data_IF_589570877935
#
_entry.id   IF_589570877935
#
_cell.length_a   1.000
_cell.length_b   1.000
_cell.length_c   1.000
_cell.angle_alpha   90.00
_cell.angle_beta   90.00
_cell.angle_gamma   90.00
#
_symmetry.space_group_name_H-M   'P 1'
#
loop_
_entity.id
_entity.type
_entity.pdbx_description
1 polymer ?
#
# COMPACT_ATOMS: atom_id res chain seq x y z
N UNK A 1 5.32 21.35 3.96
CA UNK A 1 5.45 20.37 2.72
C UNK A 1 4.02 19.90 2.15
N UNK A 2 3.58 19.41 1.02
CA UNK A 2 2.18 19.41 1.39
C UNK A 2 2.28 17.85 0.52
N UNK A 3 3.17 17.19 0.53
CA UNK A 3 2.86 15.78 -0.13
C UNK A 3 1.96 14.93 0.39
N UNK A 4 0.96 14.74 1.27
CA UNK A 4 0.00 14.29 1.40
C UNK A 4 -0.93 14.42 0.13
N UNK A 5 -1.59 15.87 0.35
CA UNK A 5 -2.24 16.45 -0.91
C UNK A 5 -1.89 16.20 -2.31
N UNK A 6 -0.54 16.44 -2.83
CA UNK A 6 0.21 16.33 -4.08
C UNK A 6 -0.70 14.33 -4.57
N UNK A 7 -0.23 13.64 -3.62
CA UNK A 7 -0.30 12.37 -3.79
C UNK A 7 -2.15 12.02 -3.85
N UNK A 8 -2.53 12.34 -2.98
CA UNK A 8 -4.32 12.23 -3.01
C UNK A 8 -4.42 12.53 -4.36
N UNK A 9 -4.03 14.03 -4.63
CA UNK A 9 -4.72 14.97 -6.25
C UNK A 9 -4.00 13.52 -7.51
N UNK A 10 -2.35 13.25 -7.38
CA UNK A 10 -2.53 12.53 -8.13
C UNK A 10 -2.85 10.92 -8.33
N UNK A 11 -3.31 10.65 -7.45
CA UNK A 11 -4.55 9.01 -6.91
C UNK A 11 -6.11 9.75 -7.86
N UNK A 12 -6.28 11.09 -7.40
CA UNK A 12 -7.75 11.33 -8.14
C UNK A 12 -7.65 11.51 -9.40
N UNK A 13 -6.44 12.13 -10.22
CA UNK A 13 -6.34 12.25 -11.59
C UNK A 13 -6.74 10.99 -12.19
N UNK A 14 -5.25 9.82 -11.47
CA UNK A 14 -5.67 8.58 -11.96
C UNK A 14 -7.41 8.25 -11.89
N UNK A 15 -7.87 8.18 -10.94
CA UNK A 15 -9.27 7.77 -10.52
C UNK A 15 -10.03 8.20 -11.59
N UNK A 16 -9.88 9.47 -11.26
CA UNK A 16 -10.90 10.44 -12.64
C UNK A 16 -10.77 9.71 -14.15
N UNK A 17 -9.54 9.33 -14.92
CA UNK A 17 -8.86 9.12 -16.21
C UNK A 17 -8.91 7.27 -16.04
N UNK A 18 -9.36 6.20 -15.19
CA UNK A 18 -10.21 5.21 -15.38
C UNK A 18 -11.50 5.31 -15.35
N UNK A 19 -12.65 6.10 -15.09
CA UNK A 19 -13.98 6.13 -15.42
C UNK A 19 -14.87 4.71 -14.66
N UNK A 20 -15.14 4.32 -15.41
CA UNK A 20 -16.30 3.20 -15.39
C UNK A 20 -15.17 2.11 -14.90
N UNK A 21 -13.99 2.05 -15.25
CA UNK A 21 -12.92 0.84 -15.29
C UNK A 21 -11.90 0.67 -13.85
N UNK A 22 -12.35 1.98 -13.40
CA UNK A 22 -12.09 2.30 -11.74
C UNK A 22 -12.28 1.41 -10.95
N UNK A 23 -13.71 0.71 -10.73
CA UNK A 23 -14.92 0.04 -10.16
C UNK A 23 -13.86 -1.69 -10.36
N UNK A 24 -12.93 -2.33 -11.23
CA UNK A 24 -12.07 -3.28 -11.75
C UNK A 24 -11.04 -3.01 -11.00
N UNK A 25 -10.35 -1.62 -10.47
CA UNK A 25 -9.37 -1.85 -10.02
C UNK A 25 -8.99 -1.49 -8.50
N UNK A 26 -8.04 -1.92 -8.00
CA UNK A 26 -7.64 -1.79 -6.48
C UNK A 26 -6.30 -0.61 -6.38
N UNK A 27 -6.33 0.09 -5.79
CA UNK A 27 -4.94 1.27 -5.74
C UNK A 27 -4.35 0.35 -4.66
N UNK A 28 -3.38 0.25 -5.07
CA UNK A 28 -2.00 -0.43 -3.75
C UNK A 28 -0.55 0.62 -3.52
N UNK A 29 0.33 -0.25 -3.23
CA UNK A 29 1.63 0.84 -3.08
C UNK A 29 1.52 2.35 -2.22
N UNK A 30 2.42 2.79 -2.32
CA UNK A 30 3.08 4.08 -1.70
C UNK A 30 1.77 5.42 -2.16
N UNK A 31 1.32 5.41 -2.29
CA UNK A 31 0.50 6.76 -3.19
C UNK A 31 -0.72 7.08 -2.10
N UNK A 32 -1.29 5.69 -2.33
CA UNK A 32 -2.50 5.99 -0.76
C UNK A 32 -2.24 5.32 0.59
N UNK A 33 -0.83 5.17 0.95
CA UNK A 33 -0.76 5.05 2.45
C UNK A 33 -1.28 5.76 3.47
N UNK A 34 -0.84 7.95 2.80
CA UNK A 34 -1.99 8.55 3.97
C UNK A 34 -3.58 8.57 3.44
N UNK A 35 -4.22 7.60 2.78
CA UNK A 35 -5.73 7.51 3.18
C UNK A 35 -5.99 6.44 4.18
N UNK A 36 -5.36 5.42 4.44
CA UNK A 36 -5.13 4.36 5.88
C UNK A 36 -4.66 5.73 6.96
N UNK A 37 -4.40 6.91 7.26
CA UNK A 37 -4.49 7.47 8.45
C UNK A 37 -5.96 8.14 8.44
N UNK A 38 -6.27 8.01 9.98
CA UNK A 38 -7.47 8.53 10.54
C UNK A 38 -7.29 9.69 11.95
N UNK A 39 -5.62 9.60 12.53
CA UNK A 39 -5.37 10.69 13.36
C UNK A 39 -5.27 12.12 12.59
N UNK A 40 -6.01 12.94 13.26
CA UNK A 40 -5.75 14.33 13.12
C UNK A 40 -4.27 14.94 13.45
N UNK A 41 -3.42 14.40 13.98
CA UNK A 41 -2.17 14.56 13.93
C UNK A 41 -1.14 14.44 13.30
N UNK A 42 -1.31 13.34 11.99
CA UNK A 42 -1.15 12.46 10.90
C UNK A 42 0.30 13.16 10.51
N UNK A 43 1.40 12.99 10.24
CA UNK A 43 2.17 13.77 10.16
C UNK A 43 2.33 13.76 8.64
N UNK A 44 3.21 14.29 7.90
CA UNK A 44 3.72 14.21 6.16
C UNK A 44 3.85 13.05 5.91
N UNK A 45 3.51 12.69 4.37
CA UNK A 45 4.01 11.19 4.04
C UNK A 45 5.04 11.64 2.79
N UNK A 46 6.31 11.18 2.54
CA UNK A 46 7.23 10.71 1.48
C UNK A 46 6.26 10.79 -0.06
N UNK A 47 6.51 12.02 -0.74
CA UNK A 47 5.86 11.81 -1.90
C UNK A 47 6.30 10.52 -2.81
N UNK A 48 5.39 10.17 -3.52
CA UNK A 48 5.48 8.88 -4.21
C UNK A 48 5.22 9.70 -5.79
N UNK A 49 5.90 8.89 -6.48
CA UNK A 49 5.47 9.43 -8.21
C UNK A 49 4.97 8.52 -9.03
N UNK A 50 4.42 7.71 -8.54
CA UNK A 50 3.93 6.48 -9.46
C UNK A 50 2.47 5.93 -8.50
N UNK A 51 1.39 5.56 -9.54
CA UNK A 51 0.53 4.74 -9.01
C UNK A 51 -0.08 3.56 -9.26
N UNK A 52 0.41 2.58 -8.18
CA UNK A 52 0.00 1.18 -8.40
C UNK A 52 -1.39 1.08 -8.31
N UNK A 53 -1.59 -0.11 -9.35
CA UNK A 53 -2.90 -0.58 -9.30
C UNK A 53 -2.75 -2.31 -9.60
N UNK A 54 -3.53 -2.96 -8.97
CA UNK A 54 -4.30 -4.32 -9.26
C UNK A 54 -5.73 -4.92 -9.86
N UNK A 55 -5.87 -5.91 -10.40
CA UNK A 55 -6.81 -6.38 -10.97
C UNK A 55 -6.45 -7.66 -10.85
N UNK A 56 -8.03 -8.37 -10.81
CA UNK A 56 -8.36 -9.83 -11.13
C UNK A 56 -8.18 -10.73 -12.76
N UNK A 57 -6.79 -10.52 -13.30
CA UNK A 57 -6.85 -11.44 -14.47
C UNK A 57 -7.01 -12.71 -14.80
N UNK A 58 -7.77 -12.96 -15.28
CA UNK A 58 -8.14 -14.77 -15.48
C UNK A 58 -7.29 -15.31 -16.14
N UNK A 59 -7.56 -14.96 -17.72
CA UNK A 59 -5.97 -15.65 -18.62
C UNK A 59 -5.43 -14.50 -19.26
N UNK A 60 -4.79 -14.72 -20.30
CA UNK A 60 -4.05 -14.01 -21.32
C UNK A 60 -5.61 -13.04 -22.54
N UNK A 61 -6.91 -13.57 -22.73
CA UNK A 61 -7.40 -13.21 -23.48
C UNK A 61 -8.06 -12.13 -22.89
N UNK A 62 -8.39 -11.79 -21.45
CA UNK A 62 -9.00 -11.36 -20.66
C UNK A 62 -7.75 -10.12 -20.38
N UNK A 63 -6.42 -10.22 -20.26
CA UNK A 63 -5.74 -9.29 -20.02
C UNK A 63 -5.72 -8.35 -21.46
N UNK A 64 -5.97 -8.98 -22.52
CA UNK A 64 -5.61 -8.32 -23.65
C UNK A 64 -6.94 -7.33 -23.93
N UNK A 65 -8.09 -7.76 -23.37
CA UNK A 65 -9.02 -6.79 -23.57
C UNK A 65 -9.07 -5.89 -22.53
N UNK A 66 -8.83 -5.90 -20.80
CA UNK A 66 -8.07 -4.80 -19.82
C UNK A 66 -7.06 -3.90 -20.94
N UNK A 67 -6.04 -4.67 -22.08
CA UNK A 67 -4.81 -3.85 -22.68
C UNK A 67 -5.93 -2.98 -23.51
N UNK A 68 -6.83 -3.36 -24.18
CA UNK A 68 -7.64 -2.42 -25.20
C UNK A 68 -8.43 -1.56 -24.47
N UNK A 69 -8.91 -1.95 -23.10
CA UNK A 69 -10.07 -0.96 -23.05
C UNK A 69 -9.11 0.53 -21.84
N UNK A 70 -7.81 0.09 -21.59
CA UNK A 70 -7.08 0.72 -20.96
C UNK A 70 -6.52 2.13 -21.99
N UNK A 71 -5.90 1.48 -23.08
CA UNK A 71 -5.84 2.40 -24.04
C UNK A 71 -6.70 3.19 -24.93
N UNK A 72 -8.58 3.13 -24.80
CA UNK A 72 -9.14 3.61 -24.97
C UNK A 72 -9.83 4.62 -23.93
N UNK A 73 -9.26 4.73 -22.80
CA UNK A 73 -8.93 5.74 -21.43
C UNK A 73 -7.53 6.23 -21.59
N UNK A 74 -7.04 5.98 -22.31
CA UNK A 74 -5.56 6.76 -22.50
C UNK A 74 -4.56 6.28 -21.59
N UNK A 75 -4.39 5.10 -20.93
CA UNK A 75 -3.49 4.56 -20.10
C UNK A 75 -2.63 3.62 -21.08
N UNK A 76 -1.50 4.10 -21.85
CA UNK A 76 -0.84 2.91 -22.72
C UNK A 76 0.62 2.44 -21.82
N UNK A 77 0.77 1.18 -22.08
CA UNK A 77 2.26 1.15 -22.05
C UNK A 77 3.72 1.71 -22.24
N UNK A 78 3.98 2.01 -21.18
CA UNK A 78 5.78 2.39 -21.23
C UNK A 78 6.25 2.13 -21.72
N UNK A 79 7.23 2.48 -22.52
CA UNK A 79 8.54 1.74 -23.37
C UNK A 79 9.67 2.12 -22.23
N UNK A 80 9.52 3.14 -21.40
CA UNK A 80 10.51 3.50 -20.40
C UNK A 80 10.30 2.93 -18.87
N UNK A 81 9.33 2.16 -18.73
CA UNK A 81 9.02 1.60 -17.95
C UNK A 81 9.99 0.24 -17.49
N UNK A 82 10.31 -0.13 -15.46
CA UNK A 82 10.80 -1.00 -15.50
C UNK A 82 10.06 -2.05 -15.95
N UNK A 83 8.95 -2.31 -16.19
CA UNK A 83 8.38 -4.14 -16.14
C UNK A 83 7.38 -3.82 -17.28
N UNK A 84 6.40 -5.09 -18.00
CA UNK A 84 5.83 -4.90 -19.19
C UNK A 84 3.96 -4.11 -18.50
N UNK A 85 4.41 -4.14 -16.62
CA UNK A 85 3.04 -3.54 -16.14
C UNK A 85 3.04 -2.71 -16.00
N UNK A 86 4.11 -1.89 -16.40
CA UNK A 86 4.43 -0.36 -16.26
C UNK A 86 3.28 0.11 -17.33
N UNK A 87 2.88 1.60 -16.94
CA UNK A 87 1.78 2.11 -17.98
C UNK A 87 2.18 3.68 -17.72
N UNK A 88 1.95 4.77 -18.49
CA UNK A 88 1.81 5.84 -18.80
C UNK A 88 0.30 6.28 -18.76
N UNK A 89 -0.36 7.41 -17.99
CA UNK A 89 -1.60 8.08 -17.97
C UNK A 89 -0.95 9.69 -17.97
N UNK A 90 -1.56 10.68 -19.03
CA UNK A 90 -0.99 12.03 -18.58
C UNK A 90 0.57 12.47 -18.05
N UNK A 91 1.53 11.45 -18.61
CA UNK A 91 3.28 11.69 -17.55
C UNK A 91 2.91 11.04 -16.87
N UNK A 92 1.76 10.34 -15.57
CA UNK A 92 1.74 9.63 -14.66
C UNK A 92 2.05 8.53 -14.68
N UNK A 93 3.33 8.37 -14.39
CA UNK A 93 3.77 6.53 -14.38
C UNK A 93 2.32 5.33 -13.14
N UNK A 94 2.25 4.42 -13.83
CA UNK A 94 1.68 3.96 -13.57
C UNK A 94 1.89 2.13 -13.92
N UNK A 95 1.69 1.90 -12.27
CA UNK A 95 1.99 0.13 -12.46
C UNK A 95 0.77 -0.41 -12.56
N UNK A 96 0.55 -1.58 -13.59
CA UNK A 96 -0.80 -2.57 -13.27
C UNK A 96 0.06 -4.14 -12.93
N UNK A 97 -0.67 -4.71 -12.06
CA UNK A 97 -0.82 -6.09 -11.57
C UNK A 97 -1.63 -6.92 -11.51
N UNK A 98 -1.23 -8.12 -11.62
CA UNK A 98 -2.52 -9.09 -11.73
C UNK A 98 -2.63 -9.07 -10.08
N UNK A 99 -3.98 -9.79 -9.64
CA UNK A 99 -3.91 -10.87 -8.26
C UNK A 99 -3.42 -11.41 -8.07
N UNK A 100 -3.13 -12.59 -9.20
CA UNK A 100 -2.65 -14.01 -9.21
C UNK A 100 -1.07 -14.13 -9.96
N UNK A 101 0.17 -14.43 -9.51
CA UNK A 101 0.24 -15.23 -10.98
C UNK A 101 0.51 -15.14 -12.30
N UNK A 102 1.25 -14.40 -12.91
CA UNK A 102 0.49 -14.41 -14.61
C UNK A 102 2.10 -14.95 -15.09
N UNK A 103 1.77 -15.15 -16.53
CA UNK A 103 2.85 -14.85 -17.57
C UNK A 103 4.03 -13.60 -17.16
N UNK A 104 3.18 -12.80 -16.65
CA UNK A 104 3.90 -11.16 -16.89
C UNK A 104 4.89 -10.78 -15.41
N UNK A 105 4.61 -12.03 -14.50
CA UNK A 105 5.65 -12.21 -13.59
C UNK A 105 4.80 -12.50 -11.94
N UNK A 106 5.52 -12.98 -10.85
CA UNK A 106 4.85 -13.34 -10.10
C UNK A 106 4.16 -12.40 -9.29
N UNK A 107 2.60 -12.06 -8.58
CA UNK A 107 2.24 -11.48 -7.75
C UNK A 107 2.45 -11.70 -6.42
N UNK A 108 2.33 -10.01 -5.50
CA UNK A 108 1.89 -10.52 -4.12
C UNK A 108 0.93 -11.48 -3.41
N UNK A 109 1.27 -12.13 -3.01
CA UNK A 109 0.28 -13.16 -2.02
C UNK A 109 -0.70 -12.73 -1.96
N UNK A 110 -1.01 -11.46 -1.19
CA UNK A 110 -1.75 -11.15 -0.34
C UNK A 110 -2.60 -10.75 -0.84
N UNK A 111 -2.55 -9.86 -2.16
CA UNK A 111 -3.82 -9.58 -3.48
C UNK A 111 -5.05 -10.52 -3.26
N UNK A 112 -5.05 -11.93 -3.42
CA UNK A 112 -6.19 -12.57 -3.77
C UNK A 112 -7.09 -12.80 -2.74
N UNK A 113 -6.48 -13.27 -1.25
CA UNK A 113 -6.79 -12.59 -0.21
C UNK A 113 -7.48 -10.99 -0.17
N UNK A 114 -6.98 -10.19 -0.02
CA UNK A 114 -7.47 -8.98 -0.06
C UNK A 114 -8.45 -8.17 -0.92
N UNK A 115 -8.61 -8.86 -1.86
CA UNK A 115 -10.03 -8.81 -2.75
C UNK A 115 -11.11 -9.23 -2.42
N UNK A 116 -11.50 -10.29 -1.08
CA UNK A 116 -12.10 -10.40 -0.68
C UNK A 116 -12.64 -9.46 0.43
N UNK A 117 -11.92 -8.78 0.67
CA UNK A 117 -12.28 -7.59 1.76
C UNK A 117 -11.61 -6.34 1.36
N UNK A 118 -12.27 -5.72 0.45
CA UNK A 118 -11.96 -3.98 -0.30
C UNK A 118 -12.78 -3.05 0.73
N UNK A 119 -11.94 -1.80 0.78
CA UNK A 119 -12.08 -0.98 1.53
C UNK A 119 -12.56 -0.19 0.35
N UNK A 120 -13.59 1.37 0.68
CA UNK A 120 -13.74 2.31 -0.02
C UNK A 120 -12.98 3.54 0.51
N UNK A 121 -12.26 3.83 -0.43
CA UNK A 121 -11.45 5.59 0.29
C UNK A 121 -11.61 6.72 -0.45
N UNK A 122 -11.56 7.67 0.05
CA UNK A 122 -11.87 9.10 -0.78
C UNK A 122 -10.56 9.98 -1.19
N UNK A 123 -10.27 9.77 -3.07
CA UNK A 123 -9.31 10.52 -3.05
C UNK A 123 -10.00 11.93 -3.64
N UNK A 124 -9.84 13.15 -2.47
CA UNK A 124 -10.97 14.15 -3.07
C UNK A 124 -12.37 14.02 -3.27
N UNK A 125 -12.72 14.20 -4.84
CA UNK A 125 -13.68 13.96 -4.93
C UNK A 125 -14.24 12.37 -5.86
N UNK A 126 -13.10 11.57 -6.09
CA UNK A 126 -13.34 10.15 -6.53
C UNK A 126 -13.13 9.36 -5.53
N UNK A 127 -14.14 7.96 -5.49
CA UNK A 127 -14.45 7.43 -4.18
C UNK A 127 -13.75 5.69 -5.51
N UNK A 128 -12.56 5.25 -4.44
CA UNK A 128 -11.58 3.89 -4.88
C UNK A 128 -11.91 2.85 -4.25
N UNK A 129 -11.31 2.46 -4.79
CA UNK A 129 -11.18 0.64 -3.94
C UNK A 129 -9.71 0.66 -3.25
N UNK A 130 -9.60 0.42 -2.33
CA UNK A 130 -7.76 -0.06 -1.75
C UNK A 130 -8.19 -1.35 -0.96
N UNK A 131 -7.33 -2.25 -0.44
CA UNK A 131 -6.98 -3.00 0.61
C UNK A 131 -7.25 -2.29 1.62
N UNK A 132 -7.70 -4.07 2.61
CA UNK A 132 -8.10 -3.36 4.40
C UNK A 132 -6.76 -2.68 4.29
N UNK A 133 -6.33 -2.09 5.57
CA UNK A 133 -5.03 -2.02 6.45
C UNK A 133 -4.03 -3.09 7.04
N UNK A 134 -5.29 -4.10 7.47
CA UNK A 134 -3.74 -5.20 7.93
C UNK A 134 -3.82 -6.29 6.28
N UNK A 135 -4.13 -5.86 5.38
CA UNK A 135 -3.91 -6.51 3.86
C UNK A 135 -2.80 -5.75 3.76
N UNK A 136 -2.99 -4.50 3.44
CA UNK A 136 -2.24 -3.48 3.01
C UNK A 136 -1.04 -3.45 3.68
N UNK A 137 -0.45 -3.81 5.07
CA UNK A 137 0.88 -4.13 5.73
C UNK A 137 0.91 -5.17 5.30
N UNK A 138 0.19 -6.05 5.35
CA UNK A 138 1.08 -7.20 4.65
C UNK A 138 1.55 -7.17 3.52
N UNK A 139 0.96 -6.50 2.77
CA UNK A 139 1.55 -6.43 1.25
C UNK A 139 3.48 -5.73 1.39
N UNK A 140 3.06 -4.98 2.03
CA UNK A 140 4.45 -3.74 2.29
C UNK A 140 5.63 -4.69 2.84
N UNK A 141 5.15 -5.71 3.93
CA UNK A 141 6.40 -6.63 4.67
C UNK A 141 6.83 -7.59 3.76
N UNK A 142 5.68 -7.96 2.87
CA UNK A 142 6.27 -8.76 1.71
C UNK A 142 6.95 -8.41 0.56
N UNK A 143 6.79 -6.96 0.31
CA UNK A 143 7.93 -6.22 -0.48
C UNK A 143 9.39 -5.99 -0.09
N UNK A 144 9.04 -5.69 1.34
CA UNK A 144 10.05 -5.65 1.75
C UNK A 144 10.97 -7.12 1.94
N UNK A 145 10.36 -8.11 2.36
CA UNK A 145 11.10 -9.08 2.56
C UNK A 145 11.39 -9.96 1.22
N UNK A 146 11.06 -9.39 0.11
CA UNK A 146 11.66 -9.74 -1.37
C UNK A 146 12.91 -8.87 -1.82
N UNK A 147 12.55 -7.39 -1.35
CA UNK A 147 13.63 -6.96 -1.59
C UNK A 147 15.18 -6.82 -1.15
N UNK A 148 14.48 -7.08 0.43
CA UNK A 148 15.90 -7.13 1.49
C UNK A 148 16.08 -5.49 1.59
N UNK A 149 17.53 -5.38 2.57
CA UNK A 149 18.17 -4.74 2.85
C UNK A 149 17.96 -3.99 4.51
N UNK A 150 18.19 -2.74 4.53
CA UNK A 150 18.00 -2.02 6.05
C UNK A 150 16.75 -1.82 6.51
N UNK A 151 16.61 -2.28 7.73
CA UNK A 151 15.22 -1.87 8.19
C UNK A 151 14.95 -0.28 8.60
N UNK A 152 16.04 0.35 8.53
CA UNK A 152 15.80 2.16 8.66
C UNK A 152 15.89 2.82 7.46
N UNK A 153 15.91 2.36 6.53
CA UNK A 153 15.88 2.59 4.59
C UNK A 153 14.94 1.78 3.90
N UNK A 154 14.07 1.54 4.29
CA UNK A 154 13.07 0.64 3.40
C UNK A 154 11.58 1.88 3.21
N UNK A 155 12.08 1.99 2.25
CA UNK A 155 10.13 2.66 1.73
C UNK A 155 8.77 1.83 2.06
N UNK A 156 8.66 0.16 2.26
CA UNK A 156 7.79 -0.20 2.55
C UNK A 156 7.75 -0.07 4.25
N UNK A 157 8.99 -0.37 4.89
CA UNK A 157 8.51 -0.14 6.27
C UNK A 157 8.32 1.01 6.35
N UNK A 158 8.62 2.11 6.06
CA UNK A 158 8.19 3.15 6.49
C UNK A 158 6.66 3.65 6.13
N UNK A 159 6.04 2.94 5.40
CA UNK A 159 4.62 2.91 5.09
C UNK A 159 4.34 1.68 5.99
N UNK A 160 5.03 1.05 6.52
CA UNK A 160 4.21 0.10 7.24
C UNK A 160 4.10 0.73 8.97
N UNK A 161 5.36 1.71 9.17
CA UNK A 161 4.98 2.30 10.36
C UNK A 161 4.10 3.70 10.20
N UNK A 162 4.54 4.47 9.24
CA UNK A 162 2.81 5.22 8.96
C UNK A 162 1.72 4.90 8.98
N UNK A 163 1.17 3.70 9.09
CA UNK A 163 0.21 3.50 8.86
C UNK A 163 -0.19 2.97 10.44
N UNK A 164 0.66 2.18 11.55
CA UNK A 164 0.58 1.62 12.31
C UNK A 164 0.20 2.61 13.40
N UNK A 165 1.42 4.15 13.58
CA UNK A 165 1.21 5.39 13.91
C UNK A 165 -0.05 6.23 13.36
N UNK A 166 -0.36 5.87 12.58
CA UNK A 166 -1.64 7.28 12.14
C UNK A 166 -2.53 6.11 12.19
N UNK A 167 -3.12 5.67 12.24
CA UNK A 167 -4.59 4.34 12.07
C UNK A 167 -4.65 4.22 13.72
N UNK A 168 -5.70 5.15 14.49
CA UNK A 168 -6.00 4.40 15.74
C UNK A 168 -6.66 2.83 15.59
N UNK A 169 -7.51 2.31 15.11
CA UNK A 169 -8.14 1.65 14.77
C UNK A 169 -7.45 0.23 14.59
N UNK A 170 -5.77 0.33 14.11
CA UNK A 170 -5.54 -1.17 13.31
C UNK A 170 -4.94 -1.89 14.18
N UNK A 171 -4.86 -1.93 15.28
CA UNK A 171 -4.72 -3.09 16.03
C UNK A 171 -5.75 -4.23 16.37
N UNK A 172 -7.03 -3.11 16.55
CA UNK A 172 -7.95 -4.27 16.48
C UNK A 172 -9.25 -4.70 14.92
N UNK A 173 -8.34 -4.16 14.31
CA UNK A 173 -8.46 -4.21 12.82
C UNK A 173 -7.86 -5.86 12.31
N UNK A 174 -6.39 -5.99 12.87
CA UNK A 174 -5.83 -6.55 12.86
C UNK A 174 -5.83 -8.35 13.19
N UNK A 175 -6.94 -7.89 14.55
CA UNK A 175 -6.91 -9.23 15.55
C UNK A 175 -8.51 -9.45 15.01
N UNK A 176 -9.09 -8.56 14.12
CA UNK A 176 -10.12 -9.15 13.12
C UNK A 176 -10.29 -9.65 11.75
N UNK A 177 -9.26 -9.40 11.46
CA UNK A 177 -8.89 -10.23 10.30
C UNK A 177 -8.81 -11.56 9.86
N UNK A 178 -8.60 -11.86 8.57
CA UNK A 178 -8.12 -13.58 8.58
C UNK A 178 -7.34 -14.17 9.30
N UNK A 179 -7.33 -15.00 9.68
CA UNK A 179 -5.49 -15.54 10.37
C UNK A 179 -4.79 -15.74 9.53
N UNK A 180 -4.20 -16.03 8.42
CA UNK A 180 -3.58 -15.92 7.51
C UNK A 180 -3.25 -14.50 7.12
N UNK A 181 -3.49 -13.17 7.84
CA UNK A 181 -3.25 -12.47 7.80
C UNK A 181 -2.32 -11.40 8.80
N UNK A 182 -3.35 -12.35 9.89
CA UNK A 182 -2.89 -12.22 11.57
C UNK A 182 -1.70 -12.38 11.83
N UNK A 183 -1.75 -13.78 11.46
CA UNK A 183 -0.59 -14.50 11.96
C UNK A 183 0.82 -14.10 10.99
N UNK A 184 0.80 -13.60 9.54
CA UNK A 184 1.67 -13.07 9.38
C UNK A 184 2.14 -11.71 10.01
N UNK A 185 1.13 -10.71 9.81
CA UNK A 185 1.88 -9.62 10.62
C UNK A 185 2.61 -9.96 12.05
N UNK A 186 1.93 -10.62 12.85
CA UNK A 186 2.18 -10.77 14.15
C UNK A 186 3.88 -11.37 14.26
N UNK A 187 3.96 -12.05 12.96
CA UNK A 187 5.55 -12.84 13.05
C UNK A 187 6.36 -11.92 12.29
N UNK A 188 5.76 -11.25 11.69
CA UNK A 188 6.94 -9.91 10.57
C UNK A 188 7.18 -8.71 12.07
N UNK A 189 6.32 -8.60 12.35
CA UNK A 189 6.32 -7.57 13.95
C UNK A 189 7.47 -8.45 15.22
N UNK A 190 7.30 -9.37 15.42
CA UNK A 190 7.88 -10.05 16.27
C UNK A 190 9.49 -9.91 16.19
N UNK A 191 9.71 -10.30 14.85
CA UNK A 191 11.29 -10.06 14.51
C UNK A 191 12.28 -8.32 14.35
N UNK A 192 11.04 -7.51 14.97
CA UNK A 192 11.45 -6.56 14.96
C UNK A 192 11.95 -6.45 16.64
N UNK A 193 11.01 -6.86 17.77
CA UNK A 193 11.47 -7.29 19.11
C UNK A 193 12.45 -8.14 18.96
N UNK A 194 12.51 -9.52 18.59
CA UNK A 194 13.12 -10.36 18.76
C UNK A 194 15.14 -10.07 18.58
N UNK A 195 14.70 -8.72 17.50
CA UNK A 195 16.32 -8.44 17.20
C UNK A 195 16.36 -7.16 17.68
N UNK A 196 16.07 -6.24 18.80
CA UNK A 196 16.44 -5.18 19.38
C UNK A 196 16.06 -4.09 18.85
N UNK A 197 15.77 -3.75 17.67
CA UNK A 197 15.80 -3.07 16.42
C UNK A 197 14.56 -2.09 16.60
N UNK A 198 13.72 -2.41 17.50
CA UNK A 198 12.51 -1.52 17.07
C UNK A 198 12.43 0.04 17.55
N UNK A 199 12.83 0.24 18.21
CA UNK A 199 13.38 1.70 19.09
C UNK A 199 14.24 2.38 17.65
N UNK A 200 14.95 1.36 17.08
CA UNK A 200 16.10 2.25 16.01
C UNK A 200 15.36 2.48 14.87
N UNK A 201 14.48 1.70 14.48
CA UNK A 201 13.32 1.50 13.40
C UNK A 201 12.62 2.74 13.27
N UNK A 202 11.69 2.93 15.00
CA UNK A 202 11.16 4.38 14.93
C UNK A 202 11.65 5.49 15.03
N UNK A 203 12.76 5.37 15.53
CA UNK A 203 13.81 6.51 15.46
C UNK A 203 13.82 6.63 13.67
N UNK A 204 13.95 6.01 12.88
CA UNK A 204 14.39 6.43 11.50
C UNK A 204 12.64 6.64 10.91
N UNK A 205 11.67 6.68 11.15
CA UNK A 205 10.53 7.03 10.21
C UNK A 205 9.61 7.79 10.88
N UNK A 206 9.33 8.05 12.48
CA UNK A 206 9.55 9.11 13.08
C UNK A 206 9.62 10.15 13.46
N UNK A 207 9.09 11.32 12.98
CA UNK A 207 9.58 12.65 13.27
C UNK A 207 10.12 12.95 14.10
N UNK A 208 11.48 13.83 14.13
CA UNK A 208 11.64 13.88 15.21
C UNK A 208 11.22 14.97 16.47
N UNK A 209 10.21 15.54 15.69
CA UNK A 209 9.67 16.71 16.98
C UNK A 209 8.70 15.87 17.74
N UNK A 210 7.96 14.68 17.29
CA UNK A 210 6.96 13.95 17.99
C UNK A 210 7.51 12.49 18.11
N UNK A 211 8.06 12.29 18.20
CA UNK A 211 9.47 11.29 18.38
C UNK A 211 8.99 10.69 20.13
N UNK A 212 9.12 11.06 20.67
CA UNK A 212 8.60 10.93 22.46
C UNK A 212 7.39 10.51 22.70
N UNK A 213 6.41 11.27 22.12
CA UNK A 213 4.92 11.16 21.84
C UNK A 213 4.42 9.60 21.43
N UNK A 214 5.08 10.18 19.91
CA UNK A 214 4.49 8.98 19.13
C UNK A 214 5.11 7.33 19.41
N UNK A 215 6.20 7.67 19.66
CA UNK A 215 7.22 5.94 19.37
C UNK A 215 6.79 5.24 20.75
N UNK A 216 5.99 5.56 21.65
CA UNK A 216 5.01 4.67 22.75
C UNK A 216 3.88 4.66 22.47
N UNK A 217 3.13 5.52 21.49
CA UNK A 217 1.94 4.48 21.28
C UNK A 217 2.20 3.53 19.87
N UNK A 218 3.24 3.27 19.26
CA UNK A 218 3.44 2.93 18.00
C UNK A 218 3.97 1.65 18.88
N UNK A 219 4.96 1.84 19.80
CA UNK A 219 5.26 0.23 20.66
C UNK A 219 4.54 -0.08 21.13
N UNK A 220 3.36 0.59 21.96
CA UNK A 220 1.82 0.38 22.50
C UNK A 220 1.10 -0.93 21.28
N UNK A 221 1.11 -0.39 20.02
CA UNK A 221 -0.24 -0.81 19.30
C UNK A 221 1.23 -2.20 18.50
N UNK A 222 2.25 -2.25 18.63
CA UNK A 222 3.13 -3.63 17.80
C UNK A 222 2.97 -4.73 18.93
N UNK A 223 3.55 -4.73 20.45
CA UNK A 223 3.25 -5.34 21.34
C UNK A 223 1.88 -5.93 21.93
N UNK A 224 0.37 -5.47 21.51
CA UNK A 224 -0.61 -5.73 21.15
C UNK A 224 -1.41 -6.77 20.17
N UNK A 225 -0.67 -6.14 18.70
CA UNK A 225 -0.60 -7.53 17.64
C UNK A 225 0.04 -8.38 17.92
N UNK A 226 1.48 -8.55 18.55
CA UNK A 226 2.77 -9.59 19.20
C UNK A 226 1.81 -10.58 20.30
N UNK A 227 0.99 -10.17 21.28
CA UNK A 227 0.42 -10.57 21.97
C UNK A 227 -0.79 -11.65 21.72
N UNK A 228 -1.48 -11.00 21.22
CA UNK A 228 -3.23 -11.80 20.45
C UNK A 228 -2.79 -12.84 19.17
#
# INVERSE_FOLDING_TARGET
>A
MENRTINISTVEEVAHGLQHFKDKMVFVGGSVVSLYADDPAADEIRPTKDIDLTLNVINLGHWQKIQEELAELGFYPDPQGQSICSYKFNKIPVDIMSTEDSPFGPSNPWYKIGFENLWTAKANTEEIKILSAPCFLATKFEAFNNRGGDYRWSHDLEDVIYVIDNRTSIVQEIKNDVPEIREFLRSEFKKFTDNDILEEILTAYIHPLMLEERMQLVIEKINQIIED
#
